data_IF_238232724048
#
_entry.id   IF_238232724048
#
_cell.length_a   1.000
_cell.length_b   1.000
_cell.length_c   1.000
_cell.angle_alpha   90.00
_cell.angle_beta   90.00
_cell.angle_gamma   90.00
#
_symmetry.space_group_name_H-M   'P 1'
#
loop_
_entity.id
_entity.type
_entity.pdbx_description
1 polymer ?
#
# COMPACT_ATOMS: atom_id res chain seq x y z
N UNK A 1 4.56 -3.35 -20.75
CA UNK A 1 5.75 -3.60 -20.93
C UNK A 1 5.19 -5.25 -21.64
N UNK A 2 5.62 -4.89 -23.02
CA UNK A 2 4.99 -5.77 -23.93
C UNK A 2 6.34 -6.44 -25.04
N UNK A 3 6.30 -7.61 -25.68
CA UNK A 3 7.99 -7.52 -26.03
C UNK A 3 7.46 -7.29 -27.72
N UNK A 4 6.11 -7.08 -27.82
CA UNK A 4 5.90 -6.80 -29.44
C UNK A 4 6.22 -5.11 -29.49
N UNK A 5 7.02 -4.45 -30.05
CA UNK A 5 7.41 -2.93 -30.32
C UNK A 5 6.10 -2.29 -30.95
N UNK A 6 5.45 -2.83 -31.21
CA UNK A 6 4.59 -2.06 -32.18
C UNK A 6 3.08 -1.65 -31.08
N UNK A 7 3.14 -2.83 -30.34
CA UNK A 7 2.03 -2.41 -29.24
C UNK A 7 2.76 -1.54 -27.97
N UNK A 8 3.59 -1.30 -27.69
CA UNK A 8 4.54 -0.61 -26.85
C UNK A 8 4.36 0.78 -27.16
N UNK A 9 5.11 0.98 -28.91
CA UNK A 9 4.57 2.40 -29.53
C UNK A 9 2.94 2.98 -29.49
N UNK A 10 1.86 1.68 -29.75
CA UNK A 10 0.78 2.19 -29.54
C UNK A 10 0.13 2.83 -28.89
N UNK A 11 0.31 2.20 -27.13
CA UNK A 11 0.13 2.60 -26.41
C UNK A 11 0.79 3.29 -25.56
N UNK A 12 2.28 4.05 -25.85
CA UNK A 12 2.77 5.09 -25.34
C UNK A 12 1.91 6.29 -26.24
N UNK A 13 1.50 6.47 -27.68
CA UNK A 13 0.93 7.22 -28.05
C UNK A 13 -0.58 7.12 -27.81
N UNK A 14 -0.81 6.63 -27.17
CA UNK A 14 -2.61 6.49 -26.86
C UNK A 14 -2.46 7.04 -25.44
N UNK A 15 -1.90 6.76 -24.51
CA UNK A 15 -1.91 6.79 -22.82
C UNK A 15 -1.31 8.60 -22.85
N UNK A 16 -0.28 8.91 -23.37
CA UNK A 16 0.46 10.03 -23.96
C UNK A 16 -0.65 11.29 -24.39
N UNK A 17 -1.47 10.97 -25.05
CA UNK A 17 -2.73 11.51 -25.47
C UNK A 17 -3.45 11.87 -24.13
N UNK A 18 -3.88 10.52 -23.75
CA UNK A 18 -4.43 10.62 -22.35
C UNK A 18 -3.87 11.42 -20.93
N UNK A 19 -3.20 11.99 -21.15
CA UNK A 19 -2.52 12.60 -20.06
C UNK A 19 -1.73 11.96 -19.02
N UNK A 20 -1.36 10.71 -19.68
CA UNK A 20 -0.58 9.65 -18.55
C UNK A 20 1.23 9.71 -19.11
N UNK A 21 1.27 9.90 -18.06
CA UNK A 21 3.31 9.63 -17.87
C UNK A 21 3.52 8.21 -18.02
N UNK A 22 4.25 7.58 -19.41
CA UNK A 22 4.71 6.26 -19.90
C UNK A 22 5.83 6.40 -20.72
N UNK A 23 6.16 5.22 -19.72
CA UNK A 23 7.61 4.07 -19.86
C UNK A 23 7.32 3.14 -20.85
N UNK A 24 7.89 2.84 -21.97
CA UNK A 24 7.81 1.15 -22.51
C UNK A 24 8.76 0.79 -22.23
N UNK A 25 8.84 -0.88 -22.36
CA UNK A 25 9.80 -1.44 -22.05
C UNK A 25 9.33 -2.80 -22.99
N UNK A 26 10.30 -3.43 -23.20
CA UNK A 26 10.05 -4.92 -24.34
C UNK A 26 10.68 -6.23 -23.67
N UNK A 27 11.85 -5.55 -22.74
CA UNK A 27 12.25 -6.66 -22.44
C UNK A 27 11.67 -6.89 -20.93
N UNK A 28 11.09 -7.88 -19.88
CA UNK A 28 10.72 -7.96 -19.21
C UNK A 28 11.45 -8.36 -17.96
N UNK A 29 12.52 -8.09 -17.76
CA UNK A 29 14.22 -8.35 -17.13
C UNK A 29 14.23 -6.87 -17.12
N UNK A 30 14.33 -6.32 -17.92
CA UNK A 30 14.50 -4.68 -17.87
C UNK A 30 13.43 -3.80 -17.26
N UNK A 31 11.59 -4.48 -17.62
CA UNK A 31 10.22 -4.14 -16.55
C UNK A 31 11.23 -4.30 -14.91
N UNK A 32 11.78 -5.74 -14.73
CA UNK A 32 11.38 -5.65 -13.29
C UNK A 32 12.77 -5.09 -12.40
N UNK A 33 13.79 -4.34 -13.12
CA UNK A 33 14.90 -3.56 -12.93
C UNK A 33 14.15 -2.41 -12.73
N UNK A 34 13.56 -1.24 -13.47
CA UNK A 34 13.09 -0.27 -13.77
C UNK A 34 11.73 -0.13 -12.59
N UNK A 35 11.19 -1.09 -11.71
CA UNK A 35 10.18 -1.03 -11.19
C UNK A 35 10.91 -1.40 -9.90
N UNK A 36 12.26 -1.86 -9.53
CA UNK A 36 13.13 -1.39 -8.45
C UNK A 36 13.62 -0.35 -8.14
N UNK A 37 13.92 0.37 -9.06
CA UNK A 37 14.75 1.76 -9.15
C UNK A 37 13.90 2.85 -9.54
N UNK A 38 12.30 2.60 -10.01
CA UNK A 38 11.94 3.94 -10.34
C UNK A 38 10.35 3.44 -9.63
N UNK A 39 9.94 4.90 -9.25
CA UNK A 39 8.21 4.55 -8.97
C UNK A 39 7.22 4.80 -10.28
N UNK A 40 6.40 3.58 -10.16
CA UNK A 40 5.18 3.44 -10.98
C UNK A 40 3.69 3.57 -10.33
N UNK A 41 2.92 4.33 -10.85
CA UNK A 41 1.68 3.98 -10.17
C UNK A 41 1.01 2.46 -10.43
N UNK A 42 0.67 2.53 -11.94
CA UNK A 42 0.49 1.24 -12.83
C UNK A 42 1.02 0.64 -13.55
N UNK A 43 0.94 -0.81 -13.93
CA UNK A 43 2.26 -1.29 -15.36
C UNK A 43 0.98 -2.18 -15.94
N UNK A 44 1.63 -2.01 -17.09
CA UNK A 44 0.50 -2.75 -18.25
C UNK A 44 1.20 -4.00 -18.35
N UNK A 45 0.98 -5.43 -18.52
CA UNK A 45 2.08 -6.23 -18.72
C UNK A 45 1.41 -7.13 -19.61
N UNK A 46 1.91 -7.21 -20.86
CA UNK A 46 1.98 -8.79 -21.79
C UNK A 46 1.91 -10.02 -20.61
N UNK A 47 0.71 -10.95 -20.98
CA UNK A 47 0.86 -12.70 -20.18
C UNK A 47 2.30 -13.17 -20.86
N UNK A 48 2.01 -13.05 -22.31
CA UNK A 48 3.09 -13.98 -22.97
C UNK A 48 4.33 -13.33 -23.49
N UNK A 49 4.98 -13.48 -23.15
CA UNK A 49 6.60 -12.63 -23.71
C UNK A 49 7.64 -13.82 -23.20
N UNK A 50 8.79 -13.11 -24.24
CA UNK A 50 10.13 -14.26 -23.55
C UNK A 50 11.07 -13.09 -23.41
N UNK A 51 11.98 -13.83 -22.09
CA UNK A 51 12.24 -15.05 -21.87
C UNK A 51 11.36 -15.70 -20.86
N UNK A 52 10.47 -14.64 -20.18
CA UNK A 52 9.66 -14.98 -19.21
C UNK A 52 8.43 -14.64 -19.10
N UNK A 53 7.48 -15.46 -18.91
CA UNK A 53 5.78 -15.02 -19.37
C UNK A 53 5.31 -13.60 -17.65
N UNK A 54 4.36 -13.49 -18.29
CA UNK A 54 4.24 -11.99 -17.22
C UNK A 54 3.85 -12.62 -15.38
N UNK A 55 3.05 -13.77 -15.45
CA UNK A 55 3.18 -14.24 -14.01
C UNK A 55 4.30 -14.55 -13.49
N UNK A 56 5.45 -14.96 -14.34
CA UNK A 56 7.06 -14.85 -13.51
C UNK A 56 7.28 -13.03 -13.31
N UNK A 57 7.02 -12.46 -14.35
CA UNK A 57 7.37 -11.04 -13.83
C UNK A 57 6.64 -10.44 -12.69
N UNK A 58 5.70 -10.35 -12.47
CA UNK A 58 4.84 -10.27 -11.41
C UNK A 58 5.32 -11.04 -10.14
N UNK A 59 5.40 -12.45 -9.97
CA UNK A 59 6.01 -13.17 -9.15
C UNK A 59 7.12 -12.31 -8.40
N UNK A 60 8.33 -11.78 -9.61
CA UNK A 60 9.62 -11.15 -9.08
C UNK A 60 9.04 -9.82 -8.42
N UNK A 61 8.41 -9.17 -9.02
CA UNK A 61 7.96 -7.93 -8.65
C UNK A 61 7.44 -7.74 -6.89
N UNK A 62 6.43 -8.86 -6.84
CA UNK A 62 5.77 -8.86 -5.72
C UNK A 62 6.86 -9.31 -4.41
N UNK A 63 8.14 -10.03 -4.36
CA UNK A 63 8.84 -10.04 -3.76
C UNK A 63 9.17 -8.73 -2.92
N UNK A 64 9.52 -7.61 -3.86
CA UNK A 64 9.66 -6.29 -3.38
C UNK A 64 8.49 -4.95 -3.54
N UNK A 65 7.72 -5.15 -4.12
CA UNK A 65 6.45 -3.88 -4.45
C UNK A 65 5.21 -4.88 -4.18
N UNK A 66 4.48 -4.48 -3.39
CA UNK A 66 3.28 -5.17 -3.47
C UNK A 66 2.12 -4.31 -3.39
N UNK A 67 2.33 -2.87 -4.02
CA UNK A 67 1.29 -2.02 -3.87
C UNK A 67 1.29 -1.91 -5.54
N UNK A 68 2.64 -1.54 -6.37
CA UNK A 68 2.09 -1.90 -7.90
C UNK A 68 0.57 -2.31 -8.35
N UNK A 69 0.02 -0.94 -8.74
CA UNK A 69 -1.02 -1.97 -9.73
C UNK A 69 -1.04 -2.49 -10.86
N UNK A 70 -1.13 -3.77 -11.12
CA UNK A 70 -0.65 -4.46 -12.27
C UNK A 70 -2.38 -4.79 -13.20
N UNK A 71 -2.00 -4.69 -14.56
CA UNK A 71 -2.98 -5.04 -15.88
C UNK A 71 -2.23 -5.54 -16.59
N UNK A 72 -3.16 -7.22 -16.59
CA UNK A 72 -2.54 -7.63 -17.88
C UNK A 72 -3.11 -7.48 -18.93
N UNK A 73 -1.97 -7.73 -20.03
CA UNK A 73 -2.65 -7.62 -21.41
C UNK A 73 -2.82 -9.31 -21.94
N UNK A 74 -4.00 -9.72 -22.66
CA UNK A 74 -3.77 -11.19 -23.01
C UNK A 74 -3.82 -10.78 -24.86
N UNK A 75 -3.15 -12.12 -25.43
CA UNK A 75 -3.21 -11.79 -27.04
C UNK A 75 -5.06 -12.65 -27.33
N UNK A 76 -5.25 -13.77 -26.52
CA UNK A 76 -6.18 -14.76 -26.49
C UNK A 76 -7.15 -15.37 -25.42
N UNK A 77 -8.32 -15.37 -25.73
CA UNK A 77 -9.18 -15.64 -24.49
C UNK A 77 -8.81 -17.05 -23.43
N UNK A 78 -8.58 -17.67 -24.51
CA UNK A 78 -7.77 -19.41 -24.10
C UNK A 78 -6.80 -19.01 -23.01
N UNK A 79 -6.21 -18.42 -23.73
CA UNK A 79 -4.34 -18.32 -22.94
C UNK A 79 -4.60 -17.06 -21.94
N UNK A 80 -5.68 -16.77 -21.38
CA UNK A 80 -5.56 -15.79 -20.17
C UNK A 80 -5.48 -17.51 -18.98
N UNK A 81 -4.40 -16.31 -17.70
CA UNK A 81 -4.26 -16.93 -17.11
C UNK A 81 -5.40 -17.64 -15.94
N UNK A 82 -5.65 -18.66 -15.24
CA UNK A 82 -6.26 -19.47 -14.65
C UNK A 82 -6.35 -18.35 -13.42
N UNK A 83 -7.98 -17.83 -13.35
CA UNK A 83 -8.59 -17.15 -11.81
C UNK A 83 -7.80 -17.26 -10.34
N UNK A 84 -7.11 -18.46 -10.56
CA UNK A 84 -5.99 -18.42 -9.16
C UNK A 84 -5.40 -18.22 -9.38
N UNK A 85 -4.50 -17.67 -10.41
CA UNK A 85 -2.84 -17.26 -10.64
C UNK A 85 -3.33 -16.03 -10.33
N UNK A 86 -4.63 -14.66 -10.93
CA UNK A 86 -5.23 -13.66 -11.10
C UNK A 86 -4.74 -13.72 -9.67
N UNK A 87 -5.25 -14.19 -8.94
CA UNK A 87 -6.02 -13.90 -7.27
C UNK A 87 -4.49 -14.22 -6.75
N UNK A 88 -3.68 -15.25 -6.61
CA UNK A 88 -2.17 -16.03 -5.61
C UNK A 88 -1.59 -14.60 -6.41
N UNK A 89 -1.79 -13.87 -7.19
CA UNK A 89 -0.41 -13.17 -7.51
C UNK A 89 -0.91 -11.25 -7.48
N UNK A 90 -1.80 -11.55 -7.07
CA UNK A 90 -2.72 -9.96 -6.72
C UNK A 90 -2.82 -9.31 -8.14
N UNK A 91 -3.45 -9.30 -8.89
CA UNK A 91 -3.73 -9.01 -10.25
C UNK A 91 -4.85 -8.23 -10.21
N UNK A 92 -4.66 -6.94 -10.31
CA UNK A 92 -6.08 -6.32 -10.18
C UNK A 92 -7.27 -6.46 -11.01
N UNK A 93 -6.40 -6.69 -12.17
CA UNK A 93 -7.02 -6.94 -13.63
C UNK A 93 -6.34 -7.24 -15.02
N UNK A 94 -7.65 -7.64 -15.72
CA UNK A 94 -6.81 -8.20 -16.97
C UNK A 94 -7.85 -7.81 -18.13
N UNK A 95 -7.05 -7.55 -19.39
CA UNK A 95 -7.43 -7.20 -20.59
C UNK A 95 -7.24 -7.64 -22.13
N UNK A 96 -8.07 -8.04 -23.10
CA UNK A 96 -7.70 -8.45 -24.23
C UNK A 96 -6.93 -7.40 -24.96
N UNK A 97 -6.27 -8.08 -25.80
CA UNK A 97 -5.01 -6.90 -26.34
C UNK A 97 -6.23 -6.56 -27.98
N UNK A 98 -6.98 -7.68 -28.16
CA UNK A 98 -8.11 -7.11 -29.66
C UNK A 98 -9.59 -6.56 -28.61
N UNK A 99 -9.55 -5.88 -27.64
CA UNK A 99 -10.17 -4.93 -26.85
C UNK A 99 -10.11 -3.13 -27.67
N UNK A 100 -10.99 -2.78 -27.54
CA UNK A 100 -10.71 -1.26 -27.93
C UNK A 100 -9.89 -0.48 -26.61
N UNK A 101 -8.98 0.05 -27.60
CA UNK A 101 -8.64 1.31 -26.26
C UNK A 101 -9.25 2.06 -25.62
N UNK A 102 -10.30 2.21 -25.90
CA UNK A 102 -11.57 3.04 -24.80
C UNK A 102 -11.39 1.86 -23.29
N UNK A 103 -12.10 0.34 -23.94
CA UNK A 103 -11.48 -0.98 -22.40
C UNK A 103 -10.37 -0.55 -21.57
N UNK A 104 -9.67 -1.02 -22.26
CA UNK A 104 -8.19 -0.53 -21.70
C UNK A 104 -8.13 0.64 -20.64
N UNK A 105 -8.59 1.82 -21.07
CA UNK A 105 -8.40 3.51 -21.08
C UNK A 105 -9.31 3.32 -19.52
N UNK A 106 -10.70 3.00 -19.54
CA UNK A 106 -11.57 2.45 -18.58
C UNK A 106 -10.92 1.78 -17.58
N UNK A 107 -10.30 0.93 -17.62
CA UNK A 107 -9.31 0.12 -16.55
C UNK A 107 -8.67 0.61 -16.17
N UNK A 108 -7.92 1.54 -16.95
CA UNK A 108 -6.89 2.48 -16.40
C UNK A 108 -7.09 3.21 -15.57
N UNK A 109 -8.06 4.17 -15.78
CA UNK A 109 -8.37 4.86 -14.96
C UNK A 109 -9.62 4.50 -13.92
N UNK A 110 -9.95 3.45 -13.69
CA UNK A 110 -10.50 2.99 -13.03
C UNK A 110 -9.37 2.47 -11.30
N UNK A 111 -8.15 2.16 -12.29
CA UNK A 111 -6.90 1.20 -11.30
C UNK A 111 -6.33 2.68 -10.74
N UNK A 112 -6.20 3.93 -11.53
CA UNK A 112 -5.65 5.07 -10.86
C UNK A 112 -6.69 5.78 -9.50
N UNK A 113 -7.81 5.82 -9.91
CA UNK A 113 -8.76 6.03 -8.93
C UNK A 113 -8.72 5.60 -7.33
N UNK A 114 -8.75 4.01 -7.75
CA UNK A 114 -8.47 3.05 -6.32
C UNK A 114 -6.71 3.10 -5.87
N UNK A 115 -5.66 3.81 -6.77
CA UNK A 115 -4.71 4.29 -6.11
C UNK A 115 -4.61 5.48 -5.59
N UNK A 116 -5.10 5.98 -5.93
CA UNK A 116 -5.64 7.80 -5.70
C UNK A 116 -6.40 7.40 -3.58
N UNK A 117 -7.38 6.46 -4.09
CA UNK A 117 -8.61 6.46 -2.70
C UNK A 117 -7.43 5.55 -1.80
N UNK A 118 -6.40 4.08 -2.00
CA UNK A 118 -5.86 3.86 -1.30
C UNK A 118 -4.37 4.68 -0.83
N UNK A 119 -4.26 5.49 -0.93
CA UNK A 119 -3.01 6.57 -0.88
C UNK A 119 -3.75 7.77 0.45
N UNK A 120 -4.68 8.17 0.35
CA UNK A 120 -5.58 9.01 1.02
C UNK A 120 -5.93 8.14 1.93
N UNK A 121 -6.45 7.03 2.08
CA UNK A 121 -6.20 5.89 2.95
C UNK A 121 -5.40 5.77 4.47
N UNK A 122 -4.22 5.94 3.78
CA UNK A 122 -2.91 5.48 4.48
C UNK A 122 -2.77 6.68 4.58
N UNK A 123 -2.74 7.70 4.36
CA UNK A 123 -2.24 9.65 4.89
C UNK A 123 -3.41 9.74 5.85
N UNK A 124 -4.61 9.12 5.89
CA UNK A 124 -5.89 10.02 6.92
C UNK A 124 -5.39 8.77 7.91
N UNK A 125 -4.69 7.54 8.05
CA UNK A 125 -4.93 6.11 9.16
C UNK A 125 -3.38 6.99 9.79
N UNK A 126 -2.21 7.25 9.04
CA UNK A 126 -1.47 7.69 9.53
C UNK A 126 -1.19 9.52 10.45
N UNK A 127 -2.08 10.12 10.07
CA UNK A 127 -2.58 11.41 10.67
C UNK A 127 -3.56 10.85 11.80
N UNK A 128 -4.25 9.87 11.75
CA UNK A 128 -5.03 9.72 13.06
C UNK A 128 -3.92 8.60 13.87
N UNK A 129 -3.25 7.86 13.89
CA UNK A 129 -1.96 7.37 14.61
C UNK A 129 -1.60 8.33 15.14
N UNK A 130 -0.99 10.02 14.74
CA UNK A 130 -0.56 11.10 15.58
C UNK A 130 -1.07 11.70 16.24
N UNK A 131 -2.39 11.39 15.41
CA UNK A 131 -3.90 12.41 16.53
C UNK A 131 -3.83 11.97 17.44
N UNK A 132 -3.90 10.56 17.93
CA UNK A 132 -4.46 9.35 19.07
C UNK A 132 -2.77 9.50 19.87
N UNK A 133 -1.66 9.43 19.40
CA UNK A 133 -0.22 9.80 20.22
C UNK A 133 -0.57 11.12 21.18
N UNK A 134 -0.78 12.27 20.54
CA UNK A 134 -1.09 13.42 21.01
C UNK A 134 -2.04 13.59 22.16
N UNK A 135 -2.86 12.64 21.74
CA UNK A 135 -4.27 12.70 22.48
C UNK A 135 -3.75 12.02 23.66
N UNK A 136 -3.44 10.80 23.98
CA UNK A 136 -2.96 9.90 25.06
C UNK A 136 -2.24 10.70 25.74
N UNK A 137 -0.67 11.53 25.26
CA UNK A 137 -0.01 12.46 25.51
C UNK A 137 -0.62 13.31 26.37
N UNK A 138 -2.10 14.37 25.89
CA UNK A 138 -2.33 15.53 26.58
C UNK A 138 -3.16 14.97 27.62
N UNK A 139 -3.79 13.44 27.52
CA UNK A 139 -4.49 12.73 28.38
C UNK A 139 -3.57 12.79 29.99
N UNK A 140 -2.54 12.33 29.53
CA UNK A 140 -1.75 11.79 30.58
C UNK A 140 -1.04 13.13 31.33
N UNK A 141 -0.70 13.78 30.53
CA UNK A 141 -0.21 15.35 31.04
C UNK A 141 -1.12 16.20 31.85
N UNK A 142 -2.63 15.97 31.44
CA UNK A 142 -4.28 16.85 32.21
C UNK A 142 -4.43 15.89 33.86
N UNK A 143 -4.13 14.46 33.47
CA UNK A 143 -4.35 13.89 34.73
C UNK A 143 -2.86 14.13 35.69
N UNK A 144 -1.85 14.39 35.33
CA UNK A 144 -0.51 14.80 36.32
C UNK A 144 -0.48 16.14 36.91
N UNK A 145 -1.37 17.08 35.53
CA UNK A 145 -1.49 18.33 36.13
C UNK A 145 -2.58 18.50 37.67
N UNK A 146 -3.62 17.59 37.60
CA UNK A 146 -4.85 17.30 38.57
C UNK A 146 -3.75 17.15 39.34
N UNK A 147 -2.98 15.78 39.37
CA UNK A 147 -2.58 15.55 40.43
C UNK A 147 -1.88 16.15 41.21
N UNK A 148 -1.09 17.31 41.20
CA UNK A 148 -0.28 18.32 41.48
C UNK A 148 -0.96 19.09 42.19
N UNK A 149 -2.21 19.83 41.60
CA UNK A 149 -2.94 20.34 42.05
C UNK A 149 -3.47 19.91 43.89
N UNK A 150 -3.87 19.03 43.61
CA UNK A 150 -4.62 18.09 44.52
C UNK A 150 -3.88 18.00 45.57
N UNK A 151 -2.55 17.33 45.51
CA UNK A 151 -0.89 17.62 45.95
C UNK A 151 -0.89 19.11 47.00
N UNK A 152 -0.86 19.89 46.02
CA UNK A 152 -0.24 21.18 46.92
C UNK A 152 -1.51 21.96 47.64
N UNK A 153 -2.72 21.27 47.08
CA UNK A 153 -3.36 21.82 48.58
C UNK A 153 -3.66 21.36 50.08
N UNK A 154 -3.20 19.79 50.09
CA UNK A 154 -3.16 19.32 51.19
C UNK A 154 -1.65 18.55 51.21
N UNK A 155 -1.15 18.98 52.26
CA UNK A 155 0.62 18.46 52.75
C UNK A 155 0.35 17.19 53.12
N UNK A 156 -0.57 16.30 53.30
CA UNK A 156 -0.65 14.81 53.74
C UNK A 156 -0.84 13.67 52.56
N UNK A 157 -1.33 14.85 51.64
CA UNK A 157 -1.58 13.23 50.50
C UNK A 157 -0.15 13.68 49.16
N UNK A 158 0.56 14.77 49.73
CA UNK A 158 2.00 15.00 48.79
C UNK A 158 3.01 13.66 48.92
N UNK A 159 3.04 13.10 47.37
CA UNK A 159 3.68 11.47 47.31
C UNK A 159 2.76 11.03 47.74
N UNK A 160 1.44 10.69 47.78
CA UNK A 160 0.56 9.21 48.14
C UNK A 160 0.44 9.21 47.10
N UNK A 161 0.04 9.34 45.71
CA UNK A 161 -0.39 9.62 44.70
C UNK A 161 0.72 8.45 44.21
N UNK A 162 2.10 8.76 44.29
CA UNK A 162 3.46 8.25 43.27
C UNK A 162 3.50 7.19 43.94
N UNK A 163 3.64 6.93 45.20
CA UNK A 163 3.18 5.43 46.12
C UNK A 163 2.42 4.41 45.52
N UNK A 164 1.14 5.16 45.52
CA UNK A 164 0.02 4.14 45.05
C UNK A 164 -0.07 3.72 43.84
N UNK A 165 0.69 4.76 42.46
CA UNK A 165 0.71 4.35 41.16
C UNK A 165 1.80 3.02 41.60
N UNK A 166 3.32 3.10 42.05
CA UNK A 166 3.85 2.28 42.12
C UNK A 166 3.83 1.25 42.59
N UNK A 167 2.65 0.96 43.57
CA UNK A 167 2.42 -0.01 44.19
C UNK A 167 1.37 -1.15 43.42
N UNK A 168 1.20 -0.29 42.28
CA UNK A 168 -0.28 -0.65 41.76
C UNK A 168 0.52 -1.35 40.64
N UNK A 169 1.59 -0.86 39.93
CA UNK A 169 2.18 -1.14 39.02
C UNK A 169 2.82 -2.68 39.22
N UNK A 170 3.56 -2.81 40.75
CA UNK A 170 4.11 -3.80 41.49
C UNK A 170 3.01 -4.98 41.52
N UNK A 171 1.80 -4.50 41.84
CA UNK A 171 0.47 -5.76 42.30
C UNK A 171 0.15 -6.46 40.43
N UNK A 172 0.33 -5.40 39.94
CA UNK A 172 -0.04 -5.86 37.78
C UNK A 172 0.92 -6.68 37.77
N UNK A 173 2.06 -6.46 37.86
CA UNK A 173 2.85 -7.30 37.23
C UNK A 173 3.50 -8.61 37.86
N UNK A 174 2.96 -8.44 39.53
CA UNK A 174 2.74 -10.03 40.08
C UNK A 174 1.66 -10.87 39.67
N UNK A 175 0.60 -9.86 39.38
CA UNK A 175 -0.68 -10.70 38.75
C UNK A 175 -0.63 -10.78 37.17
N UNK A 176 0.72 -10.94 36.58
CA UNK A 176 0.94 -11.21 35.78
C UNK A 176 0.11 -10.57 34.72
N UNK A 177 -0.08 -9.09 34.95
CA UNK A 177 -0.84 -8.09 33.84
C UNK A 177 -0.02 -7.54 32.65
N UNK A 178 -0.28 -7.13 31.74
CA UNK A 178 0.57 -6.92 30.61
C UNK A 178 0.50 -5.47 30.72
N UNK A 179 1.99 -4.62 30.07
CA UNK A 179 2.04 -3.51 30.00
C UNK A 179 1.36 -2.29 29.46
N UNK A 180 0.06 -3.08 29.14
CA UNK A 180 -0.82 -1.88 28.66
C UNK A 180 -2.19 -1.80 29.66
N UNK A 181 -2.27 -3.03 30.53
CA UNK A 181 -3.02 -2.73 31.51
C UNK A 181 -3.06 -2.56 33.03
#
# INVERSE_FOLDING_TARGET
>A
VDDEEGIVDSLSIFLKRSGYDFTGVTDPMEAIEKVKNEHFDLMILDFIMTPIHGDQVVEEIRKFNKELYILLLTGHKDLAPPLETIRKLDIQGYCEKSDKFDQLLLLIESGIKSIEQMNEIKRINEELSSTYEKLEKAYLDSIQTLRYTVEAKDPYTRGHSDRVSKYSVLIGKYLGLSDSD
#
